data_IF_727268835803
#
_entry.id   IF_727268835803
#
_cell.length_a   1.000
_cell.length_b   1.000
_cell.length_c   1.000
_cell.angle_alpha   90.00
_cell.angle_beta   90.00
_cell.angle_gamma   90.00
#
_symmetry.space_group_name_H-M   'P 1'
#
loop_
_entity.id
_entity.type
_entity.pdbx_description
1 polymer ?
#
# COMPACT_ATOMS: atom_id res chain seq x y z
N UNK A 1 33.17 10.90 3.59
CA UNK A 1 31.52 10.64 3.90
C UNK A 1 31.12 8.94 3.99
N UNK A 2 31.15 8.78 2.72
CA UNK A 2 30.50 7.60 2.42
C UNK A 2 31.27 6.41 2.88
N UNK A 3 32.25 6.48 2.48
CA UNK A 3 33.51 5.32 2.69
C UNK A 3 33.41 5.26 4.19
N UNK A 4 33.41 6.23 5.30
CA UNK A 4 33.57 5.80 6.77
C UNK A 4 32.33 5.60 6.87
N UNK A 5 31.25 5.96 6.77
CA UNK A 5 30.06 4.91 7.04
C UNK A 5 30.42 3.63 6.54
N UNK A 6 30.39 3.08 4.98
CA UNK A 6 30.91 1.76 4.73
C UNK A 6 31.69 0.99 5.80
N UNK A 7 32.72 1.71 6.44
CA UNK A 7 33.73 1.20 7.02
C UNK A 7 32.97 0.68 8.50
N UNK A 8 32.46 1.69 8.80
CA UNK A 8 31.62 1.31 10.16
C UNK A 8 30.25 0.10 10.03
N UNK A 9 29.89 0.49 8.98
CA UNK A 9 28.91 -0.60 8.48
C UNK A 9 29.61 -2.15 8.65
N UNK A 10 30.32 -2.13 8.14
CA UNK A 10 31.40 -3.75 7.85
C UNK A 10 31.38 -4.05 9.54
N UNK A 11 32.02 -3.10 10.47
CA UNK A 11 31.92 -3.37 11.60
C UNK A 11 30.84 -3.95 12.61
N UNK A 12 29.61 -2.62 12.61
CA UNK A 12 28.70 -3.66 13.15
C UNK A 12 27.59 -4.89 12.47
N UNK A 13 28.28 -4.84 11.54
CA UNK A 13 27.66 -6.28 10.45
C UNK A 13 26.70 -7.49 11.36
N UNK A 14 27.77 -8.00 12.06
CA UNK A 14 27.31 -9.49 12.84
C UNK A 14 26.17 -8.97 14.15
N UNK A 15 26.28 -7.86 14.41
CA UNK A 15 25.53 -7.19 15.31
C UNK A 15 23.73 -6.91 14.49
N UNK A 16 24.07 -6.76 13.58
CA UNK A 16 22.92 -5.84 12.84
C UNK A 16 22.54 -7.42 11.95
N UNK A 17 23.28 -8.53 11.65
CA UNK A 17 22.91 -9.61 11.85
C UNK A 17 21.96 -10.48 13.14
N UNK A 18 22.73 -10.00 13.68
CA UNK A 18 21.73 -10.62 15.26
C UNK A 18 20.16 -10.86 15.30
N UNK A 19 19.89 -9.91 15.05
CA UNK A 19 18.15 -9.66 14.73
C UNK A 19 17.96 -11.00 14.04
N UNK A 20 18.30 -11.65 13.37
CA UNK A 20 17.51 -12.81 12.55
C UNK A 20 17.91 -13.95 12.85
N UNK A 21 18.62 -14.16 14.20
CA UNK A 21 19.11 -15.02 14.69
C UNK A 21 18.70 -15.39 16.62
N UNK A 22 18.70 -16.39 17.11
CA UNK A 22 18.70 -16.13 18.21
C UNK A 22 16.84 -17.09 18.80
N UNK A 23 16.78 -17.41 20.29
CA UNK A 23 15.99 -17.53 21.14
C UNK A 23 14.29 -16.85 20.62
N UNK A 24 14.71 -15.43 20.89
CA UNK A 24 13.46 -14.88 20.14
C UNK A 24 13.16 -15.06 18.68
N UNK A 25 14.07 -14.90 17.94
CA UNK A 25 13.36 -14.83 16.57
C UNK A 25 13.07 -16.05 16.04
N UNK A 26 13.45 -16.85 16.68
CA UNK A 26 12.93 -18.25 16.40
C UNK A 26 11.79 -18.56 17.05
N UNK A 27 11.40 -18.32 18.18
CA UNK A 27 10.19 -18.37 18.92
C UNK A 27 8.91 -17.94 17.82
N UNK A 28 9.12 -16.87 17.23
CA UNK A 28 8.54 -15.71 16.54
C UNK A 28 8.16 -16.86 15.20
N UNK A 29 9.36 -17.28 14.55
CA UNK A 29 9.38 -18.02 13.42
C UNK A 29 8.60 -19.31 13.55
N UNK A 30 8.56 -20.08 14.94
CA UNK A 30 7.81 -21.49 15.19
C UNK A 30 5.99 -20.72 15.23
N UNK A 31 5.91 -19.36 15.91
CA UNK A 31 4.70 -19.04 15.91
C UNK A 31 4.01 -18.55 14.61
N UNK A 32 5.00 -17.83 13.87
CA UNK A 32 4.49 -17.28 12.54
C UNK A 32 4.05 -18.89 11.70
N UNK A 33 4.65 -20.14 11.51
CA UNK A 33 4.66 -21.17 10.92
C UNK A 33 2.78 -21.23 11.43
N UNK A 34 3.28 -21.97 13.18
CA UNK A 34 1.85 -22.12 13.26
C UNK A 34 -0.07 -21.25 13.10
N UNK A 35 0.50 -19.86 12.87
CA UNK A 35 -0.43 -19.13 12.78
C UNK A 35 -0.67 -18.91 10.58
N UNK A 36 0.17 -19.62 10.01
CA UNK A 36 -0.03 -19.70 8.56
C UNK A 36 -1.05 -20.78 8.12
N UNK A 37 -2.06 -20.30 7.29
CA UNK A 37 -2.69 -21.50 6.71
C UNK A 37 -2.46 -21.54 5.39
N UNK A 38 -1.50 -22.91 5.01
CA UNK A 38 -1.47 -23.32 3.84
C UNK A 38 -2.38 -23.41 2.92
N UNK A 39 -2.42 -22.71 2.00
CA UNK A 39 -3.83 -22.43 0.56
C UNK A 39 -2.72 -22.38 -0.72
N UNK A 40 -3.30 -23.39 -1.30
CA UNK A 40 -2.95 -23.00 -2.52
C UNK A 40 -3.98 -22.64 -3.49
N UNK A 41 -3.90 -20.76 -3.55
CA UNK A 41 -5.16 -20.26 -4.75
C UNK A 41 -5.47 -20.87 -5.77
N UNK A 42 -6.81 -20.98 -6.33
CA UNK A 42 -6.84 -21.72 -7.64
C UNK A 42 -7.45 -20.27 -8.26
N UNK A 43 -7.12 -20.28 -9.40
CA UNK A 43 -7.64 -19.21 -10.29
C UNK A 43 -8.98 -18.99 -10.34
N UNK A 44 -9.38 -17.88 -10.46
CA UNK A 44 -11.13 -17.68 -10.27
C UNK A 44 -11.26 -15.95 -11.68
N UNK A 45 -11.85 -16.49 -12.29
CA UNK A 45 -12.10 -14.89 -13.40
C UNK A 45 -12.97 -14.33 -12.70
N UNK A 46 -12.46 -12.82 -12.53
CA UNK A 46 -13.48 -11.81 -11.86
C UNK A 46 -12.89 -10.50 -12.31
N UNK A 47 -13.36 -9.01 -11.81
CA UNK A 47 -13.24 -7.87 -13.12
C UNK A 47 -12.54 -7.86 -11.98
N UNK A 48 -11.37 -7.37 -11.65
CA UNK A 48 -11.01 -6.55 -10.54
C UNK A 48 -10.39 -5.15 -11.01
N UNK A 49 -10.64 -4.17 -10.30
CA UNK A 49 -10.25 -2.65 -10.49
C UNK A 49 -8.99 -2.62 -9.18
N UNK A 50 -8.00 -1.82 -9.53
CA UNK A 50 -6.67 -1.33 -8.96
C UNK A 50 -7.05 0.30 -8.81
N UNK A 51 -6.52 0.59 -7.65
CA UNK A 51 -6.42 2.41 -7.42
C UNK A 51 -5.12 2.67 -6.80
N UNK A 52 -4.37 3.60 -7.19
CA UNK A 52 -3.72 4.63 -6.90
C UNK A 52 -3.64 5.78 -7.22
N UNK A 53 -2.70 6.50 -6.10
CA UNK A 53 -2.85 7.69 -6.74
C UNK A 53 -0.94 8.52 -6.78
N UNK A 54 -0.99 9.40 -6.82
CA UNK A 54 0.25 9.88 -7.02
C UNK A 54 0.64 11.86 -6.70
N UNK A 55 1.66 12.18 -6.24
CA UNK A 55 1.82 13.94 -6.48
C UNK A 55 2.72 13.88 -6.02
N UNK A 56 3.79 15.07 -7.07
CA UNK A 56 4.42 15.40 -7.00
C UNK A 56 4.81 17.17 -7.11
N UNK A 57 6.19 17.08 -6.55
CA UNK A 57 6.32 19.03 -6.55
C UNK A 57 7.44 19.26 -6.65
N UNK A 58 7.29 20.82 -7.17
CA UNK A 58 9.05 21.41 -7.41
C UNK A 58 8.57 22.95 -7.00
N UNK A 59 9.96 23.15 -6.56
CA UNK A 59 9.92 24.47 -5.47
C UNK A 59 10.66 25.67 -6.21
N UNK A 60 10.59 26.95 -6.58
CA UNK A 60 10.82 28.07 -6.64
C UNK A 60 11.15 28.90 -5.22
N UNK A 61 11.70 29.77 -5.25
CA UNK A 61 12.12 30.93 -4.81
C UNK A 61 10.71 31.62 -3.81
N UNK A 62 9.75 30.66 -2.82
CA UNK A 62 8.95 31.22 -2.63
C UNK A 62 6.96 30.66 -3.52
N UNK A 63 7.32 29.43 -4.70
CA UNK A 63 6.48 29.20 -5.47
C UNK A 63 6.59 27.97 -4.91
N UNK A 64 5.37 27.07 -5.45
CA UNK A 64 5.57 25.52 -5.82
C UNK A 64 4.70 25.24 -6.84
N UNK A 65 5.07 24.64 -7.62
CA UNK A 65 4.41 23.88 -8.99
C UNK A 65 4.17 22.35 -8.72
N UNK A 66 2.97 22.14 -8.30
CA UNK A 66 2.54 21.07 -7.79
C UNK A 66 1.16 20.42 -8.78
N UNK A 67 1.62 19.02 -8.45
CA UNK A 67 0.54 18.02 -9.69
C UNK A 67 0.04 16.76 -8.45
N UNK A 68 -1.36 16.36 -8.72
CA UNK A 68 -2.18 15.29 -8.15
C UNK A 68 -2.99 14.40 -8.83
N UNK A 69 -2.72 13.51 -9.16
CA UNK A 69 -3.59 11.99 -9.96
C UNK A 69 -3.75 10.68 -9.35
N UNK A 70 -5.29 10.83 -9.20
CA UNK A 70 -5.07 8.87 -8.71
C UNK A 70 -6.01 8.54 -10.32
N UNK A 71 -5.65 6.98 -10.32
CA UNK A 71 -6.36 6.64 -11.42
C UNK A 71 -7.45 5.17 -10.72
N UNK A 72 -8.46 4.67 -11.13
CA UNK A 72 -9.17 3.31 -10.78
C UNK A 72 -9.23 2.40 -12.15
N UNK A 73 -8.30 1.50 -12.60
CA UNK A 73 -8.24 0.86 -13.89
C UNK A 73 -8.73 -0.50 -13.66
N UNK A 74 -8.85 -1.58 -14.44
CA UNK A 74 -9.48 -2.80 -14.39
C UNK A 74 -8.20 -3.62 -14.35
N UNK A 75 -8.34 -4.79 -14.59
CA UNK A 75 -6.90 -5.65 -14.92
C UNK A 75 -6.90 -6.11 -16.27
N UNK A 76 -8.18 -5.95 -16.84
CA UNK A 76 -7.97 -5.43 -18.58
C UNK A 76 -7.35 -4.05 -19.24
N UNK A 77 -6.96 -3.19 -18.53
CA UNK A 77 -6.08 -1.85 -19.10
C UNK A 77 -7.47 -1.02 -19.16
N UNK A 78 -9.02 -1.53 -18.99
CA UNK A 78 -10.27 -0.31 -18.88
C UNK A 78 -10.08 0.55 -17.48
N UNK A 79 -9.62 1.81 -17.73
CA UNK A 79 -10.17 2.92 -17.03
C UNK A 79 -11.18 3.43 -16.74
N UNK A 80 -11.51 2.92 -15.61
CA UNK A 80 -12.85 3.44 -14.93
C UNK A 80 -13.07 5.00 -14.92
N UNK A 81 -12.26 5.46 -14.08
CA UNK A 81 -12.14 6.45 -13.22
C UNK A 81 -9.86 7.35 -13.53
N UNK A 82 -10.29 8.54 -14.14
CA UNK A 82 -9.17 9.32 -13.70
C UNK A 82 -9.28 10.84 -13.24
N UNK A 83 -8.94 11.56 -12.50
CA UNK A 83 -8.68 12.94 -11.69
C UNK A 83 -7.31 12.83 -11.65
N UNK A 84 -7.12 14.60 -12.20
CA UNK A 84 -6.16 15.44 -11.92
C UNK A 84 -6.14 16.72 -11.36
N UNK A 85 -5.30 16.96 -10.53
CA UNK A 85 -5.18 18.49 -10.63
C UNK A 85 -4.02 18.94 -10.01
N UNK A 86 -3.90 20.54 -10.76
CA UNK A 86 -2.29 20.63 -10.64
C UNK A 86 -2.54 22.50 -10.46
N UNK A 87 -1.96 22.70 -9.89
CA UNK A 87 -1.83 24.70 -9.60
C UNK A 87 -0.16 25.15 -9.20
N UNK A 88 -0.11 26.27 -9.14
CA UNK A 88 0.97 27.28 -8.87
C UNK A 88 1.30 27.73 -7.54
N UNK A 89 1.71 27.93 -6.42
CA UNK A 89 1.37 28.40 -5.06
C UNK A 89 1.99 27.73 -3.96
N UNK A 90 1.79 27.72 -2.93
CA UNK A 90 1.68 27.28 -1.53
C UNK A 90 0.34 26.30 -1.93
N UNK A 91 0.99 24.92 -1.98
CA UNK A 91 -0.07 23.90 -2.11
C UNK A 91 -1.24 23.92 -0.88
N UNK A 92 -2.48 24.24 -0.96
CA UNK A 92 -3.55 24.48 -0.60
C UNK A 92 -4.86 23.46 -1.04
N UNK A 93 -5.14 22.85 -0.09
CA UNK A 93 -5.01 21.71 1.10
C UNK A 93 -3.55 20.99 0.73
N UNK A 94 -3.18 20.33 1.15
CA UNK A 94 -2.19 19.20 1.35
C UNK A 94 -2.02 18.50 -0.09
N UNK A 95 -1.12 18.09 -0.58
CA UNK A 95 -0.95 17.42 -1.47
C UNK A 95 -1.76 15.42 -1.32
N UNK A 96 -1.43 15.38 -0.28
CA UNK A 96 -1.81 13.81 0.25
C UNK A 96 -2.63 13.85 0.52
N UNK A 97 -3.58 14.53 1.23
CA UNK A 97 -5.20 14.98 1.00
C UNK A 97 -5.55 14.81 -0.21
N UNK A 98 -5.57 15.85 -1.28
CA UNK A 98 -5.61 15.72 -2.35
C UNK A 98 -5.63 14.48 -3.16
N UNK A 99 -4.75 13.68 -2.89
CA UNK A 99 -4.67 12.66 -3.65
C UNK A 99 -5.65 11.24 -3.04
N UNK A 100 -5.33 11.31 -1.33
CA UNK A 100 -6.53 10.34 -0.62
C UNK A 100 -7.97 10.68 -1.00
N UNK A 101 -8.53 11.74 -1.36
CA UNK A 101 -9.75 12.11 -1.85
C UNK A 101 -9.65 11.99 -3.19
N UNK A 102 -9.25 12.04 -3.94
CA UNK A 102 -9.28 11.27 -5.72
C UNK A 102 -9.13 10.35 -5.34
N UNK A 103 -8.41 9.18 -4.75
CA UNK A 103 -8.75 7.47 -4.24
C UNK A 103 -9.89 7.01 -3.63
N UNK A 104 -10.66 8.23 -2.88
CA UNK A 104 -11.97 7.68 -2.00
C UNK A 104 -13.23 8.05 -3.71
N UNK A 105 -12.93 9.14 -3.89
CA UNK A 105 -13.98 9.33 -5.76
C UNK A 105 -13.65 8.13 -6.39
N UNK A 106 -12.54 7.57 -6.97
CA UNK A 106 -12.12 6.40 -7.56
C UNK A 106 -12.77 5.60 -7.10
N UNK A 107 -12.57 5.08 -5.84
CA UNK A 107 -13.15 3.86 -5.25
C UNK A 107 -14.73 4.17 -5.66
N UNK A 108 -15.29 5.21 -4.93
CA UNK A 108 -17.10 5.15 -4.96
C UNK A 108 -17.30 5.02 -6.62
N UNK A 109 -16.52 4.79 -7.60
CA UNK A 109 -16.82 4.62 -8.98
C UNK A 109 -16.46 3.47 -9.55
N UNK A 110 -15.95 2.58 -8.59
CA UNK A 110 -15.39 1.77 -8.99
C UNK A 110 -16.17 0.83 -8.39
N UNK A 111 -17.04 0.51 -7.31
CA UNK A 111 -17.59 -0.76 -6.48
C UNK A 111 -18.54 -1.12 -7.29
N UNK A 112 -19.09 -0.11 -8.46
CA UNK A 112 -20.00 -1.07 -9.24
C UNK A 112 -19.77 -1.50 -10.25
N UNK A 113 -18.65 -1.62 -10.95
CA UNK A 113 -17.91 -1.80 -12.36
C UNK A 113 -16.88 -2.77 -12.08
N UNK A 114 -16.72 -3.41 -10.76
CA UNK A 114 -15.74 -4.39 -10.53
C UNK A 114 -16.32 -5.33 -9.35
N UNK A 115 -15.84 -6.76 -9.43
CA UNK A 115 -16.30 -8.18 -8.55
C UNK A 115 -14.88 -7.89 -7.21
N UNK A 116 -13.94 -6.93 -6.96
CA UNK A 116 -13.21 -6.58 -6.14
C UNK A 116 -12.62 -5.53 -6.48
N UNK A 117 -12.53 -4.45 -6.07
CA UNK A 117 -11.88 -2.75 -5.68
C UNK A 117 -10.37 -3.27 -4.70
N UNK A 118 -9.54 -2.85 -5.28
CA UNK A 118 -8.17 -2.99 -4.65
C UNK A 118 -7.68 -1.96 -4.33
N UNK A 119 -7.34 -1.40 -3.64
CA UNK A 119 -6.23 -0.01 -3.27
C UNK A 119 -4.74 -0.18 -2.42
N UNK A 120 -4.20 0.45 -3.57
CA UNK A 120 -2.70 0.31 -2.87
C UNK A 120 -2.46 1.30 -1.67
N UNK A 121 -2.01 0.47 -1.03
CA UNK A 121 -1.77 0.74 0.90
C UNK A 121 -2.90 0.23 1.87
N UNK A 122 -2.88 1.34 3.06
CA UNK A 122 -3.43 0.85 3.99
C UNK A 122 -4.52 1.55 4.64
N UNK A 123 -5.80 0.84 4.64
CA UNK A 123 -6.73 1.56 5.37
C UNK A 123 -6.60 2.29 6.81
N UNK A 124 -5.74 1.44 7.48
CA UNK A 124 -5.18 1.66 8.70
C UNK A 124 -4.63 3.26 8.90
N UNK A 125 -3.59 2.99 7.94
CA UNK A 125 -2.56 3.89 8.33
C UNK A 125 -3.27 5.32 7.60
N UNK A 126 -3.94 5.10 6.61
CA UNK A 126 -4.16 6.36 5.90
C UNK A 126 -5.63 6.87 6.23
N UNK A 127 -6.46 6.12 6.44
CA UNK A 127 -8.14 6.73 6.12
C UNK A 127 -9.00 7.00 7.48
N UNK A 128 -8.24 5.57 8.25
CA UNK A 128 -8.39 5.84 9.37
C UNK A 128 -7.74 6.96 10.46
N UNK A 129 -6.20 7.17 10.29
CA UNK A 129 -5.63 7.73 10.94
C UNK A 129 -5.07 8.97 10.61
N UNK A 130 -3.94 9.13 9.38
CA UNK A 130 -3.53 10.08 8.67
C UNK A 130 -4.66 11.20 7.87
N UNK A 131 -6.04 10.53 7.46
CA UNK A 131 -6.62 11.47 6.67
C UNK A 131 -8.21 10.83 7.24
N UNK A 132 -8.38 11.12 8.51
CA UNK A 132 -9.54 10.24 9.39
C UNK A 132 -10.78 11.12 9.10
N UNK A 133 -10.35 12.23 8.30
CA UNK A 133 -12.18 13.38 8.07
C UNK A 133 -12.40 12.46 6.66
N UNK A 134 -11.74 11.69 6.04
CA UNK A 134 -12.34 10.99 4.73
C UNK A 134 -12.99 9.66 4.72
N UNK A 135 -12.45 9.07 6.27
CA UNK A 135 -12.84 7.68 7.14
C UNK A 135 -14.37 7.22 6.72
N UNK A 136 -15.25 8.46 7.06
CA UNK A 136 -16.61 8.18 6.61
C UNK A 136 -16.88 7.65 5.15
N UNK A 137 -16.06 8.57 4.23
CA UNK A 137 -16.80 8.72 3.40
C UNK A 137 -16.10 7.20 2.23
N UNK A 138 -14.57 7.07 2.77
CA UNK A 138 -14.63 5.19 2.44
C UNK A 138 -15.49 4.12 2.67
N UNK A 139 -15.37 4.19 4.35
CA UNK A 139 -16.60 3.38 4.92
C UNK A 139 -17.78 3.16 3.87
N UNK A 140 -18.44 4.20 3.57
CA UNK A 140 -19.52 4.17 2.60
C UNK A 140 -19.50 3.55 1.40
N UNK A 141 -18.06 3.63 0.73
CA UNK A 141 -18.28 3.11 -0.29
C UNK A 141 -17.40 1.89 0.06
N UNK A 142 -16.79 0.93 1.15
CA UNK A 142 -16.78 -0.09 1.26
C UNK A 142 -18.15 -0.78 1.85
N UNK A 143 -19.22 -0.45 2.40
CA UNK A 143 -20.25 -1.06 2.36
C UNK A 143 -21.04 -1.16 1.34
N UNK A 144 -21.01 -0.30 0.47
CA UNK A 144 -21.94 -0.23 -0.61
C UNK A 144 -21.93 -1.72 -1.20
N UNK A 145 -20.78 -2.49 -1.22
CA UNK A 145 -21.05 -4.58 -2.13
C UNK A 145 -20.43 -5.10 -1.68
N UNK A 146 -19.27 -4.70 -0.22
CA UNK A 146 -18.35 -5.14 0.47
C UNK A 146 -17.22 -5.82 -0.17
N UNK A 147 -16.81 -5.22 -1.45
CA UNK A 147 -15.77 -6.00 -2.47
C UNK A 147 -14.92 -4.56 -2.57
N UNK A 148 -14.53 -3.93 -1.43
CA UNK A 148 -13.09 -2.97 -1.72
C UNK A 148 -12.33 -3.58 -0.53
N UNK A 149 -10.99 -4.15 -0.74
CA UNK A 149 -10.08 -4.14 0.24
C UNK A 149 -8.65 -3.27 -0.01
N UNK A 150 -7.94 -3.64 0.82
CA UNK A 150 -6.76 -2.21 0.81
C UNK A 150 -5.57 -3.55 0.87
N UNK A 151 -4.84 -3.18 -0.26
CA UNK A 151 -2.97 -4.04 -0.37
C UNK A 151 -1.90 -3.21 0.08
N UNK A 152 -1.27 -3.45 0.57
CA UNK A 152 0.06 -2.97 0.88
C UNK A 152 1.53 -4.25 0.54
N UNK A 153 2.36 -3.59 0.13
CA UNK A 153 3.67 -4.48 -0.34
C UNK A 153 4.47 -4.41 0.76
N UNK A 154 4.46 -3.41 2.30
CA UNK A 154 4.87 -3.35 3.14
C UNK A 154 4.05 -2.90 4.30
N UNK A 155 4.40 -3.45 5.41
CA UNK A 155 4.17 -3.60 6.51
C UNK A 155 4.64 -3.00 7.80
N UNK A 156 4.96 -2.26 8.61
CA UNK A 156 5.78 -2.01 9.65
C UNK A 156 4.52 -2.29 11.35
N UNK A 157 3.38 -3.20 10.88
CA UNK A 157 2.62 -3.71 12.37
C UNK A 157 2.94 -5.00 12.82
N UNK A 158 3.59 -4.82 14.38
CA UNK A 158 3.99 -6.19 14.62
C UNK A 158 2.96 -6.49 16.01
N UNK A 159 1.49 -6.62 15.36
CA UNK A 159 0.53 -6.54 16.61
C UNK A 159 0.54 -7.66 17.23
N UNK A 160 0.68 -9.02 16.07
CA UNK A 160 0.94 -10.33 15.96
C UNK A 160 1.82 -10.93 16.39
N UNK A 161 2.87 -10.42 16.77
CA UNK A 161 4.18 -11.29 17.75
C UNK A 161 4.73 -10.04 18.67
N UNK A 162 4.03 -9.24 19.01
CA UNK A 162 4.63 -8.21 19.79
C UNK A 162 5.00 -8.41 21.30
N UNK A 163 3.71 -9.77 21.56
CA UNK A 163 3.96 -10.28 22.91
C UNK A 163 5.29 -11.42 23.24
N UNK A 164 5.46 -11.44 21.55
CA UNK A 164 6.76 -12.52 21.63
C UNK A 164 7.93 -11.48 22.14
N UNK A 165 8.10 -10.42 21.65
CA UNK A 165 8.71 -9.39 21.47
C UNK A 165 9.11 -9.16 20.03
N UNK A 166 8.60 -9.31 18.96
CA UNK A 166 9.40 -9.04 17.60
C UNK A 166 10.13 -7.74 17.56
N UNK A 167 11.18 -7.40 16.93
CA UNK A 167 11.69 -6.04 16.61
C UNK A 167 10.93 -5.62 15.59
N UNK A 168 11.19 -6.56 14.11
CA UNK A 168 10.56 -6.08 13.09
C UNK A 168 8.89 -6.50 13.09
N UNK A 169 8.23 -6.18 11.43
CA UNK A 169 6.90 -6.17 11.24
C UNK A 169 6.43 -7.20 11.41
N UNK A 170 5.50 -8.32 11.49
CA UNK A 170 4.67 -9.20 11.14
C UNK A 170 4.71 -10.14 10.39
N UNK A 171 4.73 -9.25 8.98
CA UNK A 171 4.93 -9.66 7.28
C UNK A 171 6.60 -10.22 7.54
N UNK A 172 7.31 -9.24 8.05
CA UNK A 172 8.85 -9.77 7.84
C UNK A 172 8.99 -11.38 8.45
N UNK A 173 8.40 -11.75 9.26
CA UNK A 173 8.59 -12.58 10.31
C UNK A 173 7.78 -13.89 9.24
N UNK A 174 7.04 -13.56 8.85
CA UNK A 174 5.95 -14.68 7.53
C UNK A 174 6.95 -14.47 6.90
N UNK A 175 7.64 -14.00 5.92
CA UNK A 175 8.24 -14.16 4.58
C UNK A 175 9.88 -14.86 5.06
N UNK A 176 9.96 -14.84 6.30
CA UNK A 176 11.06 -15.82 6.59
C UNK A 176 10.71 -17.27 7.09
N UNK A 177 9.52 -17.38 8.06
CA UNK A 177 8.94 -18.53 8.46
C UNK A 177 8.40 -19.46 7.11
N UNK A 178 8.02 -19.20 5.89
CA UNK A 178 7.68 -20.05 5.01
C UNK A 178 7.83 -19.01 3.81
N UNK A 179 7.68 -20.16 2.32
CA UNK A 179 8.15 -20.13 1.10
C UNK A 179 6.44 -20.09 0.55
N UNK A 180 5.70 -21.07 1.02
CA UNK A 180 4.31 -21.63 0.19
C UNK A 180 3.38 -20.65 -0.17
N UNK A 181 2.34 -20.47 -1.14
CA UNK A 181 1.72 -19.67 -0.79
C UNK A 181 0.18 -20.06 0.33
N UNK A 182 -0.59 -19.27 0.76
CA UNK A 182 -1.62 -19.39 2.05
C UNK A 182 -1.76 -17.70 1.99
N UNK A 183 -1.84 -17.79 3.76
CA UNK A 183 -2.14 -16.60 5.02
C UNK A 183 -2.24 -16.58 6.28
N UNK A 184 -1.56 -15.84 6.64
CA UNK A 184 -1.78 -15.49 8.24
C UNK A 184 -3.09 -15.71 8.82
N UNK A 185 -3.18 -16.30 9.61
CA UNK A 185 -4.75 -16.34 10.63
C UNK A 185 -5.28 -15.15 10.39
N UNK A 186 -6.67 -14.40 10.40
CA UNK A 186 -7.27 -13.20 10.25
C UNK A 186 -6.85 -12.96 11.87
N UNK A 187 -6.37 -11.25 11.85
CA UNK A 187 -6.10 -10.59 13.08
C UNK A 187 -6.68 -9.40 13.13
N UNK A 188 -7.35 -8.84 14.08
CA UNK A 188 -8.22 -7.86 14.11
C UNK A 188 -7.78 -6.97 14.85
N UNK A 189 -8.07 -6.19 14.67
CA UNK A 189 -7.16 -4.25 15.01
C UNK A 189 -8.28 -3.79 15.37
N UNK A 190 -8.33 -3.65 16.85
CA UNK A 190 -9.68 -3.16 18.17
C UNK A 190 -8.86 -1.92 17.94
N UNK A 191 -7.81 -1.25 18.24
CA UNK A 191 -6.89 0.04 18.80
C UNK A 191 -7.47 0.93 18.40
N UNK A 192 -7.82 1.19 17.70
CA UNK A 192 -8.70 2.33 16.91
C UNK A 192 -10.04 3.45 17.61
N UNK A 193 -10.62 2.38 18.60
CA UNK A 193 -11.82 2.87 19.18
C UNK A 193 -12.87 2.37 18.07
N UNK A 194 -14.09 2.57 18.55
CA UNK A 194 -15.17 2.59 17.98
C UNK A 194 -15.62 2.75 16.74
N UNK A 195 -15.79 1.75 16.14
CA UNK A 195 -16.39 1.47 14.52
C UNK A 195 -15.30 1.78 13.61
N UNK A 196 -13.69 1.72 14.06
CA UNK A 196 -12.42 2.07 13.03
C UNK A 196 -12.34 0.36 13.28
N UNK A 197 -12.78 -0.43 12.62
CA UNK A 197 -12.05 -1.92 13.38
C UNK A 197 -11.87 -2.34 11.94
N UNK A 198 -10.46 -3.03 12.07
CA UNK A 198 -9.61 -3.32 10.22
C UNK A 198 -9.02 -4.98 10.76
N UNK A 199 -10.01 -5.91 10.33
CA UNK A 199 -9.08 -7.25 10.36
C UNK A 199 -8.27 -7.21 8.69
N UNK A 200 -6.92 -7.58 9.02
CA UNK A 200 -5.71 -8.03 8.26
C UNK A 200 -5.31 -9.26 8.18
N UNK A 201 -4.78 -9.31 7.08
CA UNK A 201 -3.81 -11.14 7.08
C UNK A 201 -2.99 -10.58 6.40
N UNK A 202 -1.64 -11.20 6.36
CA UNK A 202 -0.45 -11.23 5.61
C UNK A 202 -1.19 -12.77 4.74
N UNK A 203 -1.02 -12.02 3.06
CA UNK A 203 -0.87 -13.36 2.01
C UNK A 203 -0.17 -13.69 1.30
N UNK A 204 0.49 -14.73 0.70
CA UNK A 204 1.23 -14.96 -0.48
C UNK A 204 0.16 -15.67 -1.40
N UNK A 205 0.50 -15.22 -2.74
CA UNK A 205 -0.17 -15.72 -3.65
C UNK A 205 0.41 -17.07 -4.47
N UNK A 206 1.99 -17.19 -4.44
CA UNK A 206 2.41 -17.80 -5.07
C UNK A 206 3.42 -18.47 -4.39
N UNK A 207 4.32 -19.62 -4.72
CA UNK A 207 5.40 -19.84 -4.13
C UNK A 207 6.41 -18.73 -4.67
N UNK A 208 7.45 -18.32 -3.41
CA UNK A 208 8.96 -17.98 -2.97
C UNK A 208 8.62 -16.25 -3.58
N UNK A 209 7.48 -15.78 -3.57
CA UNK A 209 6.82 -14.61 -3.78
C UNK A 209 7.11 -13.56 -2.64
N UNK A 210 7.07 -11.90 -2.96
CA UNK A 210 6.81 -11.31 -1.80
C UNK A 210 5.91 -11.72 -0.95
N UNK A 211 5.15 -11.42 0.16
CA UNK A 211 3.48 -11.35 1.01
C UNK A 211 3.34 -9.46 0.60
N UNK A 212 1.94 -9.69 0.83
CA UNK A 212 1.38 -8.52 0.75
C UNK A 212 0.69 -8.80 1.90
N UNK A 213 -0.12 -7.20 2.95
CA UNK A 213 -0.92 -7.14 3.57
C UNK A 213 -2.11 -7.41 2.91
N UNK A 214 -3.56 -7.78 3.44
CA UNK A 214 -4.59 -7.53 2.90
C UNK A 214 -5.29 -6.86 4.23
N UNK A 215 -6.26 -6.06 4.22
CA UNK A 215 -6.88 -5.07 4.72
C UNK A 215 -8.41 -4.77 4.41
N UNK A 216 -9.34 -5.50 5.44
CA UNK A 216 -10.65 -5.48 5.02
C UNK A 216 -11.08 -4.54 6.46
N UNK A 217 -12.43 -3.93 6.39
CA UNK A 217 -13.05 -3.49 6.80
C UNK A 217 -13.67 -4.15 7.93
N UNK A 218 -13.72 -3.70 9.07
CA UNK A 218 -14.93 -5.29 9.76
C UNK A 218 -13.82 -6.14 11.24
N UNK A 219 -14.78 -6.82 12.04
CA UNK A 219 -14.64 -7.61 12.32
C UNK A 219 -14.86 -9.46 12.36
N UNK A 220 -16.11 -9.32 11.10
CA UNK A 220 -16.67 -10.84 10.75
C UNK A 220 -16.04 -11.56 9.80
N UNK A 221 -14.91 -11.34 9.50
CA UNK A 221 -14.35 -12.06 8.58
C UNK A 221 -13.86 -13.65 8.58
N UNK A 222 -14.41 -14.32 7.84
CA UNK A 222 -14.09 -15.78 7.61
C UNK A 222 -12.88 -16.22 6.71
N UNK A 223 -12.01 -17.31 7.12
CA UNK A 223 -11.29 -18.04 6.19
C UNK A 223 -11.51 -17.86 4.73
N UNK A 224 -13.22 -18.69 4.66
CA UNK A 224 -13.31 -19.12 3.42
C UNK A 224 -13.24 -17.45 2.23
N UNK A 225 -13.36 -16.64 3.08
CA UNK A 225 -14.07 -14.75 2.49
C UNK A 225 -12.64 -14.78 1.90
N UNK A 226 -11.34 -14.88 3.04
CA UNK A 226 -10.31 -14.69 2.91
C UNK A 226 -9.58 -16.00 1.70
N UNK A 227 -9.97 -16.91 1.53
CA UNK A 227 -9.73 -18.36 0.31
C UNK A 227 -10.30 -17.66 -0.95
N UNK A 228 -11.47 -16.84 -0.85
CA UNK A 228 -12.15 -16.39 -2.18
C UNK A 228 -11.82 -15.16 -3.07
N UNK A 229 -10.91 -14.35 -1.54
CA UNK A 229 -9.76 -13.15 -2.24
C UNK A 229 -9.05 -13.65 -2.77
N UNK A 230 -8.38 -14.48 -2.15
CA UNK A 230 -6.87 -14.57 -3.14
C UNK A 230 -6.96 -15.60 -3.83
N UNK A 231 -8.28 -16.28 -4.36
CA UNK A 231 -8.73 -16.78 -6.01
C UNK A 231 -9.10 -15.61 -6.78
N UNK A 232 -9.62 -14.74 -6.22
CA UNK A 232 -9.36 -13.85 -7.37
C UNK A 232 -8.21 -13.09 -7.60
N UNK A 233 -7.59 -12.50 -6.87
CA UNK A 233 -6.39 -11.80 -6.59
C UNK A 233 -5.55 -12.74 -7.17
N UNK A 234 -5.00 -14.43 -7.50
CA UNK A 234 -4.09 -14.58 -8.36
C UNK A 234 -4.43 -14.87 -9.81
N UNK A 235 -5.59 -14.79 -9.87
CA UNK A 235 -5.82 -15.16 -11.57
C UNK A 235 -5.09 -13.93 -12.40
N UNK A 236 -5.09 -12.67 -11.88
CA UNK A 236 -4.67 -11.66 -12.50
C UNK A 236 -3.25 -11.06 -11.96
N UNK A 237 -2.51 -11.60 -11.06
CA UNK A 237 -1.40 -11.39 -10.12
C UNK A 237 -0.02 -11.67 -10.85
N UNK A 238 1.28 -10.66 -11.28
CA UNK A 238 2.19 -10.64 -11.30
C UNK A 238 3.55 -10.57 -10.31
N UNK A 239 4.17 -11.22 -10.03
CA UNK A 239 5.22 -11.81 -9.33
C UNK A 239 4.45 -11.73 -7.64
N UNK A 240 3.16 -12.51 -7.57
CA UNK A 240 2.56 -12.22 -6.19
C UNK A 240 1.82 -11.03 -5.99
N UNK A 241 1.83 -9.70 -7.16
CA UNK A 241 1.13 -8.90 -6.76
C UNK A 241 -0.37 -9.00 -7.73
N UNK A 242 -1.15 -8.12 -7.30
CA UNK A 242 -2.40 -8.07 -8.11
C UNK A 242 -1.76 -7.02 -9.62
N UNK A 243 -2.12 -7.24 -10.25
CA UNK A 243 -1.58 -6.49 -12.13
C UNK A 243 -2.60 -5.24 -12.09
N UNK A 244 -3.73 -5.03 -11.91
CA UNK A 244 -4.44 -3.64 -11.78
C UNK A 244 -3.68 -2.79 -10.58
N UNK A 245 -3.50 -3.04 -9.69
CA UNK A 245 -2.33 -1.99 -8.45
C UNK A 245 -1.30 -1.94 -9.72
N UNK A 246 -0.32 -2.84 -10.17
CA UNK A 246 1.02 -2.36 -10.72
C UNK A 246 0.44 -1.44 -11.86
N UNK A 247 -0.88 -1.32 -12.68
CA UNK A 247 -1.32 -0.88 -13.99
C UNK A 247 -1.69 0.57 -13.25
N UNK A 248 -2.10 0.26 -12.22
CA UNK A 248 -2.86 1.87 -11.58
C UNK A 248 -1.42 2.41 -10.95
N UNK A 249 -0.94 2.17 -10.37
CA UNK A 249 0.70 2.54 -9.89
C UNK A 249 1.29 3.42 -11.04
N UNK A 250 1.43 2.34 -12.02
CA UNK A 250 2.27 3.08 -13.32
C UNK A 250 1.36 4.57 -13.72
N UNK A 251 0.17 4.05 -13.89
CA UNK A 251 -0.77 5.00 -14.60
C UNK A 251 -0.94 6.12 -13.93
N UNK A 252 -0.88 6.42 -12.77
CA UNK A 252 -0.77 8.21 -11.89
C UNK A 252 0.84 8.69 -11.55
N UNK A 253 1.54 7.34 -11.89
CA UNK A 253 2.83 8.32 -11.41
C UNK A 253 3.53 9.57 -11.99
N UNK A 254 3.51 10.25 -11.47
CA UNK A 254 3.88 11.97 -11.68
C UNK A 254 5.54 11.82 -11.41
N UNK A 255 6.51 11.40 -12.70
CA UNK A 255 8.27 11.73 -12.51
C UNK A 255 8.31 13.56 -12.59
N UNK A 256 9.70 13.77 -12.04
CA UNK A 256 10.41 14.89 -12.34
C UNK A 256 10.66 15.47 -13.72
N UNK A 257 10.99 14.28 -14.60
CA UNK A 257 10.60 14.51 -15.94
C UNK A 257 9.25 15.28 -16.75
N UNK A 258 8.07 14.84 -15.83
CA UNK A 258 6.88 15.42 -16.29
C UNK A 258 6.81 16.51 -15.64
N UNK A 259 7.06 16.66 -14.36
CA UNK A 259 7.39 18.35 -13.76
C UNK A 259 8.09 19.03 -14.77
N UNK A 260 9.40 18.48 -15.12
CA UNK A 260 10.35 19.86 -15.82
C UNK A 260 9.47 19.79 -17.19
N UNK A 261 8.53 19.62 -17.85
CA UNK A 261 8.07 19.59 -18.97
C UNK A 261 6.60 20.68 -18.58
N UNK A 262 5.60 20.58 -17.48
CA UNK A 262 5.35 21.56 -17.06
C UNK A 262 5.92 22.77 -16.90
N UNK A 263 7.17 22.74 -16.21
CA UNK A 263 7.76 23.59 -15.78
C UNK A 263 8.11 24.60 -17.30
N UNK A 264 8.47 23.81 -17.96
CA UNK A 264 8.40 24.71 -19.48
C UNK A 264 6.94 24.86 -20.31
N UNK A 265 6.04 24.50 -20.06
CA UNK A 265 4.74 24.64 -20.18
C UNK A 265 4.10 25.91 -19.92
N UNK A 266 4.53 25.95 -18.64
CA UNK A 266 4.31 27.40 -17.80
C UNK A 266 5.10 28.65 -17.72
N UNK A 267 5.92 28.38 -18.39
CA UNK A 267 7.13 29.67 -18.70
C UNK A 267 7.97 29.74 -17.48
N UNK A 268 8.23 29.00 -16.99
CA UNK A 268 9.17 29.18 -15.43
C UNK A 268 10.27 28.55 -15.49
N UNK A 269 10.83 27.94 -16.50
CA UNK A 269 11.81 27.57 -17.50
C UNK A 269 13.28 28.71 -16.30
N UNK A 270 12.80 30.09 -16.66
CA UNK A 270 13.82 31.04 -15.60
C UNK A 270 13.70 31.43 -14.35
N UNK A 271 12.50 31.01 -13.91
CA UNK A 271 12.31 30.97 -12.35
C UNK A 271 13.81 29.94 -11.53
N UNK A 272 14.12 31.13 -10.62
CA UNK A 272 15.20 30.61 -9.64
C UNK A 272 14.78 29.19 -8.50
N UNK A 273 15.52 28.14 -8.92
CA UNK A 273 15.16 27.26 -8.38
C UNK A 273 15.73 27.08 -6.99
N UNK A 274 15.21 26.33 -5.73
CA UNK A 274 15.71 26.30 -4.09
C UNK A 274 17.12 25.41 -4.44
N UNK A 275 17.70 24.56 -5.94
CA UNK A 275 19.13 24.02 -5.66
C UNK A 275 20.27 25.00 -6.60
N UNK A 276 19.71 25.69 -7.57
CA UNK A 276 20.39 26.85 -7.90
C UNK A 276 21.45 27.66 -7.11
N UNK A 277 21.18 27.88 -6.02
CA UNK A 277 22.05 28.75 -5.03
C UNK A 277 23.02 27.58 -4.34
N UNK A 278 23.09 26.53 -4.72
CA UNK A 278 23.74 25.37 -4.08
C UNK A 278 25.24 24.96 -5.05
N UNK A 279 24.91 25.70 -6.11
CA UNK A 279 26.03 24.80 -7.50
C UNK A 279 26.64 25.97 -7.71
#
# INVERSE_FOLDING_TARGET
MLNTVYRDALKKRDEARSIFKGKRFEQVIQAARANWVEYDPQKRNSVIAGIDSSYNSTKFQGLELWVVTAVSIKSSGIVIKEIHNQGLGQPSPELEMQASKMEVEACTASVNEADLVALDGSLYSQFLTRQSSLGQAVTLAIKKRQNVVFISKTSSARKQFEKLGSEAGDIFYYNHALKKPGFSKIFVDKDLGPGKVVSYVYARLRDSTPLIKIELFGVDHKESEIKSLLDMLTTNSVSGYPYALKLAHESCKITNADLSRLVSLYGLANEVGSREVLN
#
